data_IF_278612278076
#
_entry.id   IF_278612278076
#
_cell.length_a   1.000
_cell.length_b   1.000
_cell.length_c   1.000
_cell.angle_alpha   90.00
_cell.angle_beta   90.00
_cell.angle_gamma   90.00
#
_symmetry.space_group_name_H-M   'P 1'
#
loop_
_entity.id
_entity.type
_entity.pdbx_description
1 polymer ?
#
# COMPACT_ATOMS: atom_id res chain seq x y z
N UNK A 1 2.05 -18.66 0.06
CA UNK A 1 3.17 -17.54 -0.91
C UNK A 1 5.03 -17.33 -0.77
N UNK A 2 5.50 -18.52 -1.61
CA UNK A 2 6.77 -18.07 -1.24
C UNK A 2 7.22 -16.84 -1.34
N UNK A 3 7.80 -15.71 -0.49
CA UNK A 3 8.34 -15.26 -0.52
C UNK A 3 9.58 -14.16 -1.27
N UNK A 4 9.70 -13.17 -2.02
CA UNK A 4 10.56 -13.08 -2.54
C UNK A 4 12.50 -13.14 -1.39
N UNK A 5 11.85 -12.65 -0.35
CA UNK A 5 13.12 -12.92 0.93
C UNK A 5 13.57 -14.11 0.94
N UNK A 6 12.35 -15.16 1.11
CA UNK A 6 12.44 -16.45 1.22
C UNK A 6 13.45 -17.20 0.42
N UNK A 7 13.01 -16.49 -1.36
CA UNK A 7 14.15 -17.14 -2.71
C UNK A 7 15.55 -16.45 -2.74
N UNK A 8 15.69 -14.92 -2.12
CA UNK A 8 16.88 -14.72 -2.06
C UNK A 8 17.41 -14.92 -1.01
N UNK A 9 17.01 -15.88 0.16
CA UNK A 9 17.75 -16.45 1.49
C UNK A 9 17.58 -18.09 0.95
N UNK A 10 17.20 -18.07 0.39
CA UNK A 10 17.44 -20.03 -0.35
C UNK A 10 18.69 -19.79 -1.14
N UNK A 11 19.13 -18.96 -2.11
CA UNK A 11 19.96 -18.52 -2.93
C UNK A 11 21.47 -18.28 -2.39
N UNK A 12 21.19 -17.76 -0.80
CA UNK A 12 22.56 -17.66 -0.12
C UNK A 12 22.78 -18.22 0.07
N UNK A 13 21.99 -19.45 1.24
CA UNK A 13 21.94 -20.19 2.08
C UNK A 13 22.51 -21.47 1.67
N UNK A 14 21.93 -21.46 0.78
CA UNK A 14 21.80 -23.41 -0.35
C UNK A 14 22.31 -23.36 -1.94
N UNK A 15 22.37 -22.29 -2.12
CA UNK A 15 22.92 -21.81 -3.72
C UNK A 15 23.98 -22.53 -4.21
N UNK A 16 25.26 -22.76 -3.04
CA UNK A 16 26.57 -23.56 -3.83
C UNK A 16 26.11 -25.04 -3.55
N UNK A 17 25.49 -25.41 -2.42
CA UNK A 17 25.25 -26.64 -1.80
C UNK A 17 24.43 -27.25 -2.83
N UNK A 18 23.85 -26.84 -3.03
CA UNK A 18 22.58 -27.46 -4.63
C UNK A 18 23.23 -27.36 -5.82
N UNK A 19 24.13 -26.56 -6.18
CA UNK A 19 24.90 -26.34 -7.30
C UNK A 19 25.74 -27.84 -7.32
N UNK A 20 26.71 -27.95 -6.50
CA UNK A 20 27.56 -28.95 -5.76
C UNK A 20 26.44 -30.43 -6.31
N UNK A 21 25.48 -30.83 -5.59
CA UNK A 21 24.71 -31.63 -5.46
C UNK A 21 24.17 -32.36 -7.37
N UNK A 22 23.70 -30.80 -7.50
CA UNK A 22 23.04 -31.04 -9.38
C UNK A 22 24.70 -31.93 -10.13
N UNK A 23 26.00 -31.50 -9.59
CA UNK A 23 27.35 -31.42 -10.80
C UNK A 23 27.42 -32.85 -10.22
N UNK A 24 27.13 -33.37 -9.22
CA UNK A 24 27.48 -34.51 -8.87
C UNK A 24 26.92 -35.29 -9.09
N UNK A 25 25.41 -35.10 -9.16
CA UNK A 25 24.61 -36.21 -10.17
C UNK A 25 24.40 -36.00 -11.54
N UNK A 26 24.92 -34.44 -12.26
CA UNK A 26 24.41 -34.84 -13.68
C UNK A 26 25.84 -34.39 -14.31
N UNK A 27 26.88 -34.09 -13.70
CA UNK A 27 28.77 -34.32 -14.24
C UNK A 27 28.81 -33.44 -14.84
N UNK A 28 27.75 -31.67 -15.10
CA UNK A 28 27.70 -31.05 -15.47
C UNK A 28 27.51 -29.74 -14.36
N UNK A 29 27.85 -28.69 -14.67
CA UNK A 29 28.04 -27.76 -13.39
C UNK A 29 27.30 -26.45 -13.78
N UNK A 30 26.03 -26.19 -13.16
CA UNK A 30 24.86 -25.67 -13.34
C UNK A 30 24.79 -24.23 -12.44
N UNK A 31 24.61 -23.50 -13.64
CA UNK A 31 24.70 -21.94 -12.30
C UNK A 31 22.77 -21.83 -11.93
N UNK A 32 22.51 -21.80 -10.75
CA UNK A 32 20.83 -21.72 -9.99
C UNK A 32 20.90 -20.23 -9.74
N UNK A 33 19.43 -20.17 -10.24
CA UNK A 33 18.86 -18.47 -9.86
C UNK A 33 17.54 -19.36 -9.50
N UNK A 34 17.31 -18.53 -8.21
CA UNK A 34 15.99 -19.48 -7.50
C UNK A 34 15.17 -17.68 -7.43
N UNK A 35 14.34 -17.89 -8.08
CA UNK A 35 13.26 -16.89 -8.15
C UNK A 35 12.19 -17.73 -7.34
N UNK A 36 11.28 -16.31 -6.29
CA UNK A 36 9.90 -16.64 -6.13
C UNK A 36 8.98 -16.70 -7.13
N UNK A 37 7.93 -17.09 -6.99
CA UNK A 37 6.85 -17.61 -7.89
C UNK A 37 6.07 -16.08 -7.67
N UNK A 38 6.54 -15.02 -7.98
CA UNK A 38 6.03 -13.64 -8.17
C UNK A 38 4.46 -13.86 -9.11
N UNK A 39 3.52 -14.04 -8.94
CA UNK A 39 2.50 -14.09 -9.34
C UNK A 39 2.72 -12.69 -10.68
N UNK A 40 2.68 -13.12 -12.12
CA UNK A 40 3.17 -12.77 -12.78
C UNK A 40 3.07 -11.32 -12.79
N UNK A 41 4.47 -10.50 -13.01
CA UNK A 41 4.20 -8.83 -13.42
C UNK A 41 3.75 -8.59 -14.91
N UNK A 42 2.29 -8.58 -14.92
CA UNK A 42 1.79 -8.41 -16.01
C UNK A 42 1.43 -6.52 -16.03
N UNK A 43 2.42 -5.69 -17.01
CA UNK A 43 2.33 -4.57 -17.24
C UNK A 43 0.52 -4.88 -17.83
N UNK A 44 -0.12 -4.39 -17.16
CA UNK A 44 -1.80 -4.88 -17.65
C UNK A 44 -2.07 -3.33 -17.23
N UNK A 45 -2.75 -2.43 -17.47
CA UNK A 45 -3.47 -1.66 -16.89
C UNK A 45 -4.99 -2.40 -16.06
N UNK A 46 -4.38 -2.30 -14.94
CA UNK A 46 -5.32 -3.37 -14.17
C UNK A 46 -6.51 -2.38 -13.50
N UNK A 47 -7.94 -2.53 -14.49
CA UNK A 47 -8.96 -2.22 -13.96
C UNK A 47 -9.11 -2.72 -12.38
N UNK A 48 -8.53 -1.59 -11.66
CA UNK A 48 -8.85 -2.48 -10.35
C UNK A 48 -10.19 -2.83 -9.88
N UNK A 49 -10.33 -4.01 -9.50
CA UNK A 49 -12.32 -4.08 -8.86
C UNK A 49 -11.77 -3.62 -7.82
N UNK A 50 -12.64 -2.33 -7.53
CA UNK A 50 -12.91 -1.63 -6.68
C UNK A 50 -13.57 -2.15 -5.39
N UNK A 51 -14.00 -3.28 -5.88
CA UNK A 51 -15.24 -4.11 -5.13
C UNK A 51 -14.40 -5.27 -4.32
N UNK A 52 -13.05 -5.71 -4.94
CA UNK A 52 -12.16 -6.60 -4.40
C UNK A 52 -11.26 -5.88 -2.93
N UNK A 53 -10.38 -4.75 -3.40
CA UNK A 53 -10.20 -3.81 -2.43
C UNK A 53 -11.33 -3.56 -1.12
N UNK A 54 -12.32 -2.89 -1.68
CA UNK A 54 -13.94 -3.11 -0.58
C UNK A 54 -13.52 -4.14 0.55
N UNK A 55 -13.47 -5.38 0.29
CA UNK A 55 -13.71 -6.78 0.67
C UNK A 55 -12.23 -7.14 1.63
N UNK A 56 -11.27 -6.23 1.37
CA UNK A 56 -10.11 -7.00 2.03
C UNK A 56 -9.38 -5.84 3.07
N UNK A 57 -9.57 -4.58 3.45
CA UNK A 57 -9.43 -3.70 4.28
C UNK A 57 -10.19 -2.64 4.30
N UNK A 58 -10.30 -2.13 5.41
CA UNK A 58 -10.55 -0.87 6.09
C UNK A 58 -12.19 -0.70 5.93
N UNK A 59 -12.71 -0.24 7.41
CA UNK A 59 -13.87 0.15 7.88
C UNK A 59 -13.68 1.83 7.23
N UNK A 60 -13.97 1.86 6.11
CA UNK A 60 -14.11 3.25 6.32
C UNK A 60 -15.58 3.73 5.22
N UNK A 61 -15.85 4.65 6.36
CA UNK A 61 -17.36 5.17 5.80
C UNK A 61 -17.65 6.02 4.17
N UNK A 62 -17.71 5.42 3.20
CA UNK A 62 -17.84 6.07 2.01
C UNK A 62 -18.80 7.07 1.95
N UNK A 63 -19.27 7.76 2.63
CA UNK A 63 -19.97 9.35 2.70
C UNK A 63 -19.25 10.16 3.22
N UNK A 64 -17.85 9.55 4.41
CA UNK A 64 -16.91 10.79 4.79
C UNK A 64 -15.89 11.03 3.44
N UNK A 65 -16.26 11.92 2.60
CA UNK A 65 -15.52 12.39 1.47
C UNK A 65 -15.14 13.57 1.37
N UNK A 66 -14.46 14.43 0.08
CA UNK A 66 -13.64 15.36 0.25
C UNK A 66 -14.75 16.07 -0.23
N UNK A 67 -15.32 15.87 -0.87
CA UNK A 67 -16.95 16.66 -1.42
C UNK A 67 -18.20 16.71 -0.55
N UNK A 68 -17.90 16.03 0.23
CA UNK A 68 -18.88 15.98 1.68
C UNK A 68 -18.78 16.62 2.89
N UNK A 69 -17.26 17.18 2.79
CA UNK A 69 -17.03 17.71 3.87
C UNK A 69 -17.22 19.46 3.48
N UNK A 70 -18.01 20.09 4.43
CA UNK A 70 -17.97 21.25 4.62
C UNK A 70 -16.68 21.79 5.16
N UNK A 71 -16.72 22.87 3.79
CA UNK A 71 -14.81 24.11 4.78
C UNK A 71 -15.84 25.54 4.76
N UNK A 72 -14.98 25.56 6.04
CA UNK A 72 -15.21 27.02 6.87
C UNK A 72 -13.91 27.65 7.24
N UNK A 73 -13.46 28.94 7.80
CA UNK A 73 -12.44 29.63 8.14
C UNK A 73 -11.69 28.74 9.09
N UNK A 74 -12.29 28.30 10.27
CA UNK A 74 -11.76 27.30 10.77
C UNK A 74 -11.30 26.02 10.53
N UNK A 75 -11.29 25.41 9.32
CA UNK A 75 -10.87 23.89 9.22
C UNK A 75 -10.44 23.97 7.52
N UNK A 76 -10.55 25.08 6.80
CA UNK A 76 -9.62 25.22 5.84
C UNK A 76 -8.22 24.79 5.60
N UNK A 77 -7.45 25.28 6.34
CA UNK A 77 -5.90 25.01 6.64
C UNK A 77 -5.78 23.04 6.52
N UNK A 78 -6.37 22.84 7.33
CA UNK A 78 -6.33 21.12 7.93
C UNK A 78 -7.16 20.46 6.54
N UNK A 79 -8.23 20.75 6.16
CA UNK A 79 -8.86 20.68 4.50
C UNK A 79 -7.71 20.56 2.93
N UNK A 80 -7.10 21.90 2.89
CA UNK A 80 -6.02 21.95 2.61
C UNK A 80 -5.09 21.21 2.38
N UNK A 81 -4.75 20.84 3.46
CA UNK A 81 -3.61 19.99 3.88
C UNK A 81 -3.60 18.66 3.28
N UNK A 82 -4.85 17.82 3.79
CA UNK A 82 -5.35 17.03 3.51
C UNK A 82 -5.84 16.61 1.72
N UNK A 83 -5.90 17.52 1.22
CA UNK A 83 -6.64 18.19 0.07
C UNK A 83 -4.80 17.89 -0.91
N UNK A 84 -3.42 18.27 -0.77
CA UNK A 84 -2.52 18.40 -0.89
C UNK A 84 -1.84 17.10 -0.81
N UNK A 85 -1.68 16.35 0.01
CA UNK A 85 -1.00 14.86 -0.02
C UNK A 85 -1.74 14.00 -0.92
N UNK A 86 -3.09 13.68 -1.36
CA UNK A 86 -3.68 12.82 -1.97
C UNK A 86 -3.61 13.17 -3.45
N UNK A 87 -2.41 14.36 -4.03
CA UNK A 87 -2.22 14.17 -5.39
C UNK A 87 -1.12 12.88 -5.54
N UNK A 88 -0.97 12.35 -6.62
CA UNK A 88 -1.21 11.11 -6.96
C UNK A 88 1.14 11.15 -6.93
N UNK A 89 1.22 11.83 -6.99
CA UNK A 89 3.07 12.43 -6.78
C UNK A 89 3.65 12.86 -5.71
N UNK A 90 2.42 13.42 -4.27
CA UNK A 90 2.56 13.90 -3.67
C UNK A 90 2.53 13.25 -2.27
N UNK A 91 1.84 11.42 -2.54
CA UNK A 91 1.22 10.95 -1.25
C UNK A 91 2.77 9.97 -0.73
N UNK A 92 2.69 10.40 0.23
CA UNK A 92 3.85 10.13 1.40
C UNK A 92 5.11 11.01 1.45
N UNK A 93 5.10 11.89 0.41
CA UNK A 93 6.40 12.74 0.31
C UNK A 93 6.04 14.11 0.70
N UNK A 94 4.84 14.65 0.28
CA UNK A 94 4.35 15.70 1.30
C UNK A 94 3.84 15.57 2.16
N UNK A 95 4.45 16.13 3.14
CA UNK A 95 3.74 15.97 4.99
C UNK A 95 3.66 14.43 5.09
N UNK A 96 4.51 13.97 5.56
CA UNK A 96 5.02 12.58 6.19
C UNK A 96 5.91 12.78 7.89
N UNK A 97 4.98 12.36 8.92
CA UNK A 97 3.57 12.41 9.33
C UNK A 97 2.46 13.37 8.51
N UNK A 98 1.25 13.45 8.84
CA UNK A 98 0.17 14.02 8.91
C UNK A 98 -0.50 13.86 9.87
N UNK A 99 -0.70 15.47 10.67
CA UNK A 99 -1.18 15.25 12.16
C UNK A 99 -2.63 16.43 12.26
N UNK A 100 -3.70 15.89 12.32
CA UNK A 100 -5.00 16.85 12.23
C UNK A 100 -5.29 16.85 14.03
N UNK A 101 -5.24 17.71 14.73
CA UNK A 101 -5.91 17.67 16.06
C UNK A 101 -6.91 19.15 15.84
N UNK A 102 -7.40 19.24 17.06
CA UNK A 102 -8.71 20.31 17.55
C UNK A 102 -9.64 19.96 18.19
N UNK A 103 -10.93 20.41 18.63
CA UNK A 103 -12.12 20.46 19.26
C UNK A 103 -12.72 19.28 18.63
N UNK A 104 -13.67 18.97 19.41
CA UNK A 104 -14.04 17.84 18.92
C UNK A 104 -15.40 18.51 18.28
N UNK A 105 -16.25 17.46 17.14
CA UNK A 105 -17.05 18.16 16.00
C UNK A 105 -16.51 19.07 14.67
N UNK A 106 -15.40 18.92 14.40
CA UNK A 106 -14.52 19.90 13.82
C UNK A 106 -13.87 18.91 12.20
N UNK A 107 -14.48 17.70 12.79
CA UNK A 107 -14.23 16.74 11.37
C UNK A 107 -13.13 16.04 10.83
N UNK A 108 -12.31 16.23 12.18
CA UNK A 108 -11.05 15.59 12.09
C UNK A 108 -10.98 13.98 11.70
N UNK A 109 -12.23 13.03 12.14
CA UNK A 109 -12.37 11.90 12.07
C UNK A 109 -12.62 11.91 10.13
N UNK A 110 -13.87 12.49 9.85
CA UNK A 110 -14.19 12.80 8.43
C UNK A 110 -12.70 13.31 7.39
N UNK A 111 -12.05 14.36 7.86
CA UNK A 111 -11.04 14.23 6.73
C UNK A 111 -10.07 12.93 6.69
N UNK A 112 -10.01 12.17 8.20
CA UNK A 112 -8.85 11.18 7.89
C UNK A 112 -9.45 10.42 7.20
N UNK A 113 -10.74 9.58 7.11
CA UNK A 113 -11.31 8.93 6.21
C UNK A 113 -11.54 9.62 4.99
N UNK A 114 -11.46 10.48 4.44
CA UNK A 114 -11.59 11.12 2.91
C UNK A 114 -9.96 10.58 2.26
N UNK A 115 -8.91 11.12 3.17
CA UNK A 115 -8.00 10.93 2.88
C UNK A 115 -7.81 9.43 2.19
N UNK A 116 -8.27 8.75 3.17
CA UNK A 116 -8.75 6.82 2.91
C UNK A 116 -9.36 6.33 1.56
N UNK A 117 -10.65 7.47 1.57
CA UNK A 117 -11.47 7.27 0.79
C UNK A 117 -10.58 7.51 -0.84
N UNK A 118 -10.28 8.71 -0.92
CA UNK A 118 -9.02 8.94 -2.07
C UNK A 118 -8.51 8.37 -2.38
N UNK A 119 -7.78 7.80 -1.68
CA UNK A 119 -6.23 6.73 -1.52
C UNK A 119 -7.00 5.60 -2.32
N UNK A 120 -7.79 5.43 -1.72
CA UNK A 120 -8.76 3.74 -2.26
C UNK A 120 -9.23 3.93 -3.73
N UNK A 121 -9.59 4.95 -4.28
CA UNK A 121 -10.13 5.10 -5.43
C UNK A 121 -8.81 5.41 -6.25
N UNK A 122 -7.69 6.15 -5.44
CA UNK A 122 -6.69 5.77 -6.66
C UNK A 122 -5.69 4.30 -6.66
N UNK A 123 -6.71 3.54 -6.47
CA UNK A 123 -5.78 2.23 -6.10
C UNK A 123 -5.19 1.58 -4.75
N UNK A 124 -4.74 1.98 -3.74
CA UNK A 124 -3.46 2.22 -2.88
C UNK A 124 -4.44 1.12 -2.33
N UNK A 125 -3.30 0.60 -1.37
CA UNK A 125 -3.61 0.15 -0.05
C UNK A 125 -3.95 0.75 1.54
N UNK A 126 -5.16 0.91 1.56
CA UNK A 126 -5.56 1.98 3.48
C UNK A 126 -5.35 0.71 3.81
N UNK A 127 -4.81 1.70 5.45
CA UNK A 127 -5.64 0.55 6.43
C UNK A 127 -6.16 2.09 7.56
N UNK A 128 -7.18 1.73 8.26
CA UNK A 128 -8.09 2.79 9.15
C UNK A 128 -8.23 2.05 10.67
N UNK A 129 -7.61 2.33 11.72
CA UNK A 129 -7.48 1.76 12.67
C UNK A 129 -8.14 3.06 13.69
N UNK A 130 -8.89 3.03 14.74
CA UNK A 130 -8.79 3.83 16.02
C UNK A 130 -7.93 3.20 17.16
N UNK A 131 -7.21 4.58 17.70
CA UNK A 131 -6.52 4.25 18.94
C UNK A 131 -6.49 3.43 19.99
N UNK A 132 -7.97 2.71 20.14
CA UNK A 132 -8.75 2.28 21.37
C UNK A 132 -7.91 1.39 22.31
#
# INVERSE_FOLDING_TARGET
>A
APNELMAKFIQTKYGKKIAHFYEVQSGNKAIINIQAQSAKQSNKSTKIDIAHIKAQSTILNPSFTFESFVVGDSNKYAYGACKAIIHKDKLGKLYNPIFVYGPTGLGKTHLLQAVGNASLEMGKKVIYATSE
#
